data_IF_137050377164
#
_entry.id   IF_137050377164
#
_cell.length_a   1.000
_cell.length_b   1.000
_cell.length_c   1.000
_cell.angle_alpha   90.00
_cell.angle_beta   90.00
_cell.angle_gamma   90.00
#
_symmetry.space_group_name_H-M   'P 1'
#
loop_
_entity.id
_entity.type
_entity.pdbx_description
1 polymer ?
#
# COMPACT_ATOMS: atom_id res chain seq x y z
N UNK A 1 30.74 -4.50 4.38
CA UNK A 1 30.29 -5.29 5.14
C UNK A 1 29.34 -5.02 5.95
N UNK A 2 28.59 -6.33 6.16
CA UNK A 2 27.15 -6.12 6.76
C UNK A 2 27.57 -5.16 8.48
N UNK A 3 26.18 -5.39 8.95
CA UNK A 3 26.26 -4.75 10.06
C UNK A 3 26.23 -5.92 11.19
N UNK A 4 27.23 -5.59 12.04
CA UNK A 4 27.49 -6.25 13.23
C UNK A 4 26.26 -6.62 14.32
N UNK A 5 26.25 -7.80 14.58
CA UNK A 5 24.99 -8.23 15.79
C UNK A 5 23.53 -7.31 15.16
N UNK A 6 23.20 -7.97 13.74
CA UNK A 6 21.96 -7.50 13.34
C UNK A 6 20.22 -7.75 14.39
N UNK A 7 20.92 -8.93 15.51
CA UNK A 7 19.99 -9.42 16.26
C UNK A 7 19.52 -8.48 17.00
N UNK A 8 20.20 -7.52 17.71
CA UNK A 8 20.48 -6.26 18.91
C UNK A 8 19.47 -4.57 18.19
N UNK A 9 19.63 -5.11 17.12
CA UNK A 9 18.54 -3.76 16.70
C UNK A 9 17.35 -3.93 16.77
N UNK A 10 16.92 -2.75 17.60
CA UNK A 10 15.31 -2.48 17.15
C UNK A 10 14.78 -1.85 16.07
N UNK A 11 13.46 -2.35 15.91
CA UNK A 11 13.07 -1.29 14.37
C UNK A 11 11.92 -0.57 15.42
N UNK A 12 11.97 0.81 14.89
CA UNK A 12 11.39 2.17 15.19
C UNK A 12 9.76 1.38 15.07
N UNK A 13 9.05 2.57 15.32
CA UNK A 13 7.66 2.69 15.29
C UNK A 13 7.39 2.99 13.50
N UNK A 14 8.05 4.36 13.71
CA UNK A 14 8.30 4.59 12.02
C UNK A 14 8.71 3.66 11.28
N UNK A 15 10.01 3.08 11.05
CA UNK A 15 10.81 2.26 10.09
C UNK A 15 9.83 1.25 10.05
N UNK A 16 8.98 0.39 11.30
CA UNK A 16 8.13 -0.46 10.84
C UNK A 16 6.74 -0.15 10.36
N UNK A 17 6.20 1.46 10.49
CA UNK A 17 4.99 1.58 9.18
C UNK A 17 5.73 1.38 7.74
N UNK A 18 7.01 1.97 7.73
CA UNK A 18 7.67 1.93 6.41
C UNK A 18 7.91 0.49 5.91
N UNK A 19 8.17 -0.20 6.62
CA UNK A 19 8.87 -1.48 6.08
C UNK A 19 7.48 -2.33 5.77
N UNK A 20 6.16 -1.83 6.20
CA UNK A 20 4.74 -2.35 6.13
C UNK A 20 4.18 -1.95 4.62
N UNK A 21 4.59 -0.66 5.04
CA UNK A 21 3.95 0.10 3.18
C UNK A 21 5.06 -0.05 2.01
N UNK A 22 6.44 -0.13 2.24
CA UNK A 22 6.77 -0.11 1.25
C UNK A 22 7.08 -1.55 0.39
N UNK A 23 7.45 -2.53 1.38
CA UNK A 23 7.61 -4.24 1.30
C UNK A 23 6.53 -4.98 1.70
N UNK A 24 5.43 -5.03 2.06
CA UNK A 24 4.72 -5.62 2.39
C UNK A 24 4.86 -6.26 3.85
N UNK A 25 5.77 -6.21 4.17
CA UNK A 25 6.08 -6.87 5.20
C UNK A 25 4.91 -7.15 6.88
N UNK A 26 4.79 -7.90 6.83
CA UNK A 26 3.59 -8.29 8.44
C UNK A 26 4.30 -7.90 9.54
N UNK A 27 3.89 -8.13 10.55
CA UNK A 27 4.19 -7.82 11.76
C UNK A 27 5.76 -8.89 12.22
N UNK A 28 4.99 -10.14 11.97
CA UNK A 28 5.23 -11.31 12.08
C UNK A 28 7.13 -11.61 11.59
N UNK A 29 6.72 -11.21 10.19
CA UNK A 29 7.84 -11.98 9.36
C UNK A 29 8.95 -10.48 9.34
N UNK A 30 8.92 -9.29 10.07
CA UNK A 30 9.25 -8.16 9.90
C UNK A 30 10.34 -8.28 10.72
N UNK A 31 10.56 -8.77 11.70
CA UNK A 31 11.99 -8.75 12.15
C UNK A 31 13.25 -9.97 11.43
N UNK A 32 12.67 -11.01 11.26
CA UNK A 32 13.43 -12.01 10.91
C UNK A 32 14.02 -11.42 9.53
N UNK A 33 12.93 -10.60 8.32
CA UNK A 33 13.37 -9.78 7.09
C UNK A 33 14.14 -9.07 7.55
N UNK A 34 14.17 -7.95 8.42
CA UNK A 34 15.29 -6.92 8.64
C UNK A 34 16.49 -7.33 9.23
N UNK A 35 16.50 -9.10 9.64
CA UNK A 35 18.04 -9.10 10.75
C UNK A 35 18.95 -9.81 9.42
N UNK A 36 18.21 -10.35 8.44
CA UNK A 36 18.90 -10.94 7.09
C UNK A 36 19.31 -9.57 6.29
N UNK A 37 18.56 -8.67 6.06
CA UNK A 37 18.80 -7.36 5.53
C UNK A 37 20.10 -6.37 5.93
N UNK A 38 19.94 -6.41 7.35
CA UNK A 38 21.41 -5.86 8.21
C UNK A 38 22.58 -6.43 7.74
N UNK A 39 22.45 -8.13 8.03
CA UNK A 39 23.93 -8.94 7.86
C UNK A 39 23.97 -8.99 6.65
N UNK A 40 22.98 -8.96 5.49
CA UNK A 40 23.50 -8.64 3.74
C UNK A 40 23.99 -7.31 3.17
N UNK A 41 23.22 -6.22 4.21
CA UNK A 41 23.62 -4.34 3.42
C UNK A 41 25.27 -4.36 3.45
N UNK A 42 25.55 -3.49 2.55
CA UNK A 42 26.51 -2.58 2.57
C UNK A 42 26.52 -1.24 3.29
N UNK A 43 27.97 -0.48 4.13
CA UNK A 43 27.68 0.58 4.37
C UNK A 43 28.26 1.38 3.18
N UNK A 44 27.42 2.49 2.99
CA UNK A 44 27.23 3.54 2.02
C UNK A 44 28.21 4.62 2.47
N UNK A 45 27.25 5.74 3.79
CA UNK A 45 27.71 7.16 4.13
C UNK A 45 27.39 7.00 5.14
N UNK A 46 28.48 7.98 6.13
CA UNK A 46 27.68 8.66 7.36
C UNK A 46 26.74 10.14 7.29
N UNK A 47 25.87 10.11 7.97
CA UNK A 47 25.02 11.40 7.90
C UNK A 47 25.36 12.07 8.89
N UNK A 48 25.23 13.69 8.90
CA UNK A 48 26.06 14.12 9.62
C UNK A 48 25.04 14.30 11.17
N UNK A 49 23.76 13.71 10.98
CA UNK A 49 23.03 13.46 12.49
C UNK A 49 23.73 12.51 12.75
N UNK A 50 24.63 11.75 13.11
CA UNK A 50 24.87 10.66 13.58
C UNK A 50 24.60 9.17 13.44
N UNK A 51 23.70 9.14 12.14
CA UNK A 51 23.34 8.23 11.25
C UNK A 51 23.76 7.46 10.32
N UNK A 52 23.97 5.97 9.96
CA UNK A 52 24.33 5.53 9.41
C UNK A 52 23.77 4.97 8.49
N UNK A 53 24.03 5.69 6.78
CA UNK A 53 23.31 5.11 5.49
C UNK A 53 23.98 3.42 4.86
N UNK A 54 22.81 2.61 4.96
CA UNK A 54 23.74 1.45 4.67
C UNK A 54 22.27 1.11 3.31
N UNK A 55 23.09 -0.16 2.80
CA UNK A 55 22.62 -0.47 1.41
C UNK A 55 22.73 -2.15 0.84
N UNK A 56 21.31 -2.86 0.58
CA UNK A 56 20.94 -3.97 0.48
C UNK A 56 20.39 -3.84 -1.08
N UNK A 57 20.75 -4.30 -2.13
CA UNK A 57 20.40 -3.98 -3.89
C UNK A 57 19.97 -2.73 -3.76
N UNK A 58 18.49 -2.69 -4.23
CA UNK A 58 17.61 -1.94 -4.19
C UNK A 58 16.96 -1.34 -2.56
N UNK A 59 17.86 -1.63 -1.83
CA UNK A 59 17.04 -1.18 -0.38
C UNK A 59 17.81 -0.05 0.23
N UNK A 60 17.51 0.67 0.29
CA UNK A 60 18.54 2.03 1.88
C UNK A 60 17.79 1.73 2.52
N UNK A 61 18.68 1.89 3.45
CA UNK A 61 18.34 1.67 4.99
C UNK A 61 19.67 2.26 6.01
N UNK A 62 18.47 3.00 6.60
CA UNK A 62 18.77 4.34 8.00
C UNK A 62 19.22 3.69 9.53
N UNK A 63 20.41 3.73 9.68
CA UNK A 63 20.65 3.06 10.75
C UNK A 63 21.34 4.06 12.13
N UNK A 64 20.64 3.82 13.23
CA UNK A 64 21.43 4.81 14.64
C UNK A 64 22.59 3.58 15.48
N UNK A 65 23.71 3.74 15.10
CA UNK A 65 24.34 2.35 15.30
C UNK A 65 24.51 2.60 16.84
N UNK A 66 24.30 4.24 17.29
CA UNK A 66 24.58 4.48 18.82
C UNK A 66 23.33 3.59 19.86
N UNK A 67 22.14 3.86 19.45
CA UNK A 67 20.99 3.66 19.98
C UNK A 67 20.88 1.89 19.28
N UNK A 68 21.44 1.73 18.49
CA UNK A 68 21.26 0.27 17.84
C UNK A 68 19.45 0.26 17.22
N UNK A 69 19.54 1.12 16.67
CA UNK A 69 18.03 1.33 15.74
C UNK A 69 17.69 1.50 14.02
N UNK A 70 16.96 0.81 13.69
CA UNK A 70 16.69 1.00 12.44
C UNK A 70 15.09 1.93 12.35
N UNK A 71 16.30 2.98 12.14
CA UNK A 71 14.99 4.29 11.71
C UNK A 71 14.05 4.46 10.93
N UNK A 72 14.46 3.95 8.95
CA UNK A 72 13.88 3.57 8.29
C UNK A 72 14.34 2.95 7.01
N UNK A 73 13.50 2.44 6.12
CA UNK A 73 13.87 1.54 5.15
C UNK A 73 13.38 2.66 3.53
N UNK A 74 13.63 2.29 2.68
CA UNK A 74 13.30 2.53 1.26
C UNK A 74 13.68 2.02 0.02
N UNK A 75 12.99 1.75 -0.96
CA UNK A 75 13.18 1.74 -1.92
C UNK A 75 14.52 2.57 -2.77
N UNK A 76 15.65 2.38 -3.05
CA UNK A 76 17.31 3.06 -3.47
C UNK A 76 17.38 2.16 -4.49
N UNK A 77 16.97 2.19 -5.67
CA UNK A 77 17.48 1.56 -7.15
C UNK A 77 18.80 1.50 -7.27
N UNK A 78 19.04 0.47 -7.39
CA UNK A 78 20.86 0.42 -7.20
C UNK A 78 21.37 0.61 -8.67
N UNK A 79 20.97 0.94 -9.65
CA UNK A 79 20.67 1.32 -11.24
C UNK A 79 19.10 2.53 -10.96
N UNK A 80 19.58 3.55 -10.76
CA UNK A 80 18.68 4.28 -11.88
C UNK A 80 19.17 3.76 -12.97
N UNK A 81 18.13 2.87 -13.43
CA UNK A 81 17.95 2.78 -14.63
C UNK A 81 17.45 4.14 -15.54
N UNK A 82 18.93 4.69 -16.40
CA UNK A 82 18.45 5.83 -17.48
C UNK A 82 17.99 5.18 -17.75
N UNK A 83 16.36 4.26 -17.52
CA UNK A 83 15.54 4.37 -18.75
C UNK A 83 15.84 5.69 -19.63
N UNK A 84 16.82 5.81 -20.13
CA UNK A 84 16.31 6.43 -22.22
C UNK A 84 14.95 6.59 -22.01
N UNK A 85 14.06 7.55 -22.03
CA UNK A 85 12.86 7.55 -21.98
C UNK A 85 12.76 7.47 -23.66
N UNK A 86 13.60 6.32 -24.13
CA UNK A 86 12.50 5.93 -25.42
C UNK A 86 11.44 6.00 -25.30
N UNK A 87 10.78 6.93 -26.00
CA UNK A 87 9.17 6.97 -26.06
C UNK A 87 8.83 5.90 -26.34
N UNK A 88 7.82 5.65 -25.53
CA UNK A 88 7.07 4.15 -25.65
C UNK A 88 6.71 4.33 -27.23
N UNK A 89 6.42 3.71 -27.88
CA UNK A 89 5.91 3.69 -29.12
C UNK A 89 4.13 4.21 -28.62
N UNK A 90 4.02 4.97 -29.10
CA UNK A 90 2.81 5.51 -28.88
C UNK A 90 1.29 4.92 -29.00
N UNK A 91 1.59 3.59 -30.12
CA UNK A 91 1.09 2.74 -30.15
C UNK A 91 0.30 1.89 -29.25
N UNK A 92 1.40 1.87 -28.95
CA UNK A 92 1.36 0.35 -27.64
C UNK A 92 0.88 1.29 -26.18
N UNK A 93 1.26 2.28 -25.99
CA UNK A 93 0.86 3.32 -24.86
C UNK A 93 -0.79 3.67 -25.22
N UNK A 94 -1.29 3.71 -26.28
CA UNK A 94 -2.55 3.94 -27.03
C UNK A 94 -3.29 2.76 -26.75
N UNK A 95 -2.90 1.61 -27.34
CA UNK A 95 -3.81 0.19 -26.75
C UNK A 95 -3.30 -0.24 -25.37
N UNK A 96 -2.82 0.04 -24.33
CA UNK A 96 -2.74 0.00 -23.03
C UNK A 96 -3.52 0.59 -22.52
N UNK A 97 -3.62 2.29 -22.96
CA UNK A 97 -4.50 2.91 -21.75
C UNK A 97 -5.78 2.90 -22.57
N UNK A 98 -5.86 2.14 -23.53
CA UNK A 98 -7.45 1.94 -24.19
C UNK A 98 -7.85 0.57 -23.65
N UNK A 99 -7.05 -0.37 -23.35
CA UNK A 99 -7.71 -1.59 -22.20
C UNK A 99 -7.50 -1.42 -20.69
N UNK A 100 -7.04 -0.14 -20.32
CA UNK A 100 -7.24 0.04 -19.41
C UNK A 100 -8.63 0.72 -19.00
N UNK A 101 -8.89 1.94 -20.26
CA UNK A 101 -10.38 2.42 -19.58
C UNK A 101 -11.43 1.46 -20.16
N UNK A 102 -11.20 0.45 -21.23
CA UNK A 102 -12.35 -0.18 -21.20
C UNK A 102 -12.61 -1.17 -20.05
N UNK A 103 -11.31 -1.77 -18.78
CA UNK A 103 -11.42 -2.54 -17.69
C UNK A 103 -12.10 -1.70 -16.72
N UNK A 104 -11.62 -0.31 -16.74
CA UNK A 104 -12.34 0.39 -15.39
C UNK A 104 -13.65 0.90 -15.97
N UNK A 105 -13.97 0.62 -17.08
CA UNK A 105 -15.43 0.91 -17.38
C UNK A 105 -16.36 0.05 -16.93
N UNK A 106 -15.62 -1.48 -17.36
CA UNK A 106 -16.50 -3.02 -16.95
C UNK A 106 -16.54 -2.48 -15.45
N UNK A 107 -15.26 -2.52 -14.94
CA UNK A 107 -15.38 -2.30 -12.87
C UNK A 107 -16.83 -1.50 -12.75
N UNK A 108 -17.02 -0.49 -13.16
CA UNK A 108 -17.91 0.83 -12.77
C UNK A 108 -18.88 0.11 -13.23
N UNK A 109 -19.08 -0.18 -13.96
CA UNK A 109 -20.36 -0.88 -14.36
C UNK A 109 -20.74 -2.26 -13.18
N UNK A 110 -19.96 -3.43 -13.12
CA UNK A 110 -19.92 -4.01 -11.99
C UNK A 110 -19.90 -3.90 -10.67
N UNK A 111 -19.79 -2.43 -10.39
CA UNK A 111 -20.07 -1.74 -8.96
C UNK A 111 -20.88 -1.32 -8.94
N UNK A 112 -21.78 -0.80 -10.24
CA UNK A 112 -22.83 0.34 -10.19
C UNK A 112 -23.96 -0.72 -9.99
N UNK A 113 -23.69 -2.05 -10.90
CA UNK A 113 -24.48 -3.01 -10.56
C UNK A 113 -25.13 -3.89 -9.54
N UNK A 114 -23.58 -4.17 -8.59
CA UNK A 114 -23.48 -4.87 -7.00
C UNK A 114 -24.12 -3.55 -6.39
N UNK A 115 -24.11 -2.58 -5.76
CA UNK A 115 -24.57 -1.40 -5.47
C UNK A 115 -26.40 -1.31 -6.28
N UNK A 116 -26.97 -1.23 -7.20
CA UNK A 116 -28.19 -1.16 -7.40
C UNK A 116 -28.92 -2.67 -6.92
N UNK A 117 -28.29 -3.95 -6.92
CA UNK A 117 -28.98 -5.11 -6.35
C UNK A 117 -29.15 -4.59 -4.98
N UNK A 118 -28.16 -3.83 -4.14
CA UNK A 118 -28.76 -3.49 -2.93
C UNK A 118 -29.90 -2.41 -2.25
N UNK A 119 -30.18 -1.67 -3.70
CA UNK A 119 -31.26 -0.55 -3.16
C UNK A 119 -32.26 -0.95 -2.43
N UNK A 120 -32.60 -2.41 -2.91
CA UNK A 120 -33.91 -3.09 -2.29
C UNK A 120 -33.68 -3.08 -0.72
N UNK A 121 -32.38 -3.53 -0.47
CA UNK A 121 -32.66 -3.58 0.55
C UNK A 121 -31.62 -2.35 1.60
N UNK A 122 -31.53 -1.21 1.42
CA UNK A 122 -31.41 -0.06 1.63
C UNK A 122 -32.52 0.63 2.03
N UNK A 123 -33.61 0.51 1.04
CA UNK A 123 -34.82 1.17 1.11
C UNK A 123 -35.54 0.57 2.01
N UNK A 124 -35.42 -0.90 2.38
CA UNK A 124 -36.53 -1.67 3.59
C UNK A 124 -35.85 -1.45 4.64
N UNK A 125 -34.62 -1.46 5.30
CA UNK A 125 -34.07 -1.06 6.07
C UNK A 125 -34.48 0.22 6.68
N UNK A 126 -34.34 1.49 5.74
CA UNK A 126 -34.32 2.67 6.17
C UNK A 126 -36.36 2.63 6.33
N UNK A 127 -36.86 1.88 5.58
CA UNK A 127 -38.43 1.92 5.96
C UNK A 127 -38.89 1.38 7.42
N UNK A 128 -37.79 0.35 7.40
CA UNK A 128 -38.27 -0.67 8.78
C UNK A 128 -37.71 0.60 10.21
N UNK A 129 -36.92 1.01 9.35
CA UNK A 129 -36.13 2.06 10.83
C UNK A 129 -37.15 3.55 10.55
N UNK A 130 -37.69 3.67 9.83
CA UNK A 130 -39.23 5.18 9.81
C UNK A 130 -39.97 4.03 10.81
N UNK A 131 -40.21 3.45 10.56
CA UNK A 131 -42.16 2.09 10.99
C UNK A 131 -41.32 2.12 12.47
N UNK A 132 -40.39 1.36 12.90
CA UNK A 132 -40.07 1.22 14.33
C UNK A 132 -38.42 1.79 14.18
N UNK A 133 -38.05 3.07 15.05
CA UNK A 133 -36.94 3.07 15.54
C UNK A 133 -36.32 2.73 16.54
N UNK A 134 -36.55 1.04 16.75
CA UNK A 134 -35.47 0.55 17.56
C UNK A 134 -34.18 0.28 17.15
N UNK A 135 -33.74 0.30 19.04
CA UNK A 135 -32.01 -0.21 18.69
C UNK A 135 -31.53 -0.92 17.52
N UNK A 136 -32.67 -2.58 17.07
CA UNK A 136 -32.32 -3.61 16.51
C UNK A 136 -32.11 -2.89 14.64
N UNK A 137 -33.69 -2.41 14.59
CA UNK A 137 -33.45 -1.85 13.24
C UNK A 137 -32.08 -1.07 12.60
N UNK A 138 -31.64 0.05 14.18
CA UNK A 138 -30.84 0.74 13.85
C UNK A 138 -29.64 0.44 13.42
N UNK A 139 -29.47 -1.20 13.78
CA UNK A 139 -27.95 -2.05 13.88
C UNK A 139 -28.19 -2.45 12.21
N UNK A 140 -29.35 -2.53 12.02
CA UNK A 140 -29.86 -3.33 10.88
C UNK A 140 -29.23 -2.34 9.33
N UNK A 141 -30.07 -0.77 10.01
CA UNK A 141 -29.81 -0.01 8.40
C UNK A 141 -28.09 0.52 8.51
N UNK A 142 -27.22 0.30 9.93
CA UNK A 142 -26.45 0.62 9.69
C UNK A 142 -25.15 -0.87 8.86
N UNK A 143 -25.70 -2.00 9.04
CA UNK A 143 -25.29 -3.16 8.59
C UNK A 143 -25.21 -3.11 7.10
N UNK A 144 -26.61 -2.93 6.52
CA UNK A 144 -26.63 -2.57 5.23
C UNK A 144 -25.77 -1.62 4.18
N UNK A 145 -25.83 -0.27 5.22
CA UNK A 145 -25.28 0.81 4.68
C UNK A 145 -23.19 0.54 4.39
N UNK A 146 -22.66 -0.09 5.34
CA UNK A 146 -21.50 -0.89 5.74
C UNK A 146 -20.92 -1.50 4.37
N UNK A 147 -21.55 -2.17 4.25
CA UNK A 147 -21.61 -3.21 3.04
C UNK A 147 -21.72 -2.27 1.66
N UNK A 148 -22.50 -1.52 1.82
CA UNK A 148 -22.56 -0.37 0.40
C UNK A 148 -21.34 0.37 0.23
N UNK A 149 -20.70 0.97 1.71
CA UNK A 149 -19.12 1.64 1.83
C UNK A 149 -17.88 0.79 1.86
N UNK A 150 -18.18 -0.47 1.83
CA UNK A 150 -17.14 -1.64 1.65
C UNK A 150 -16.96 -1.88 0.53
N UNK A 151 -17.79 -1.96 -0.30
CA UNK A 151 -18.06 -2.03 -1.95
C UNK A 151 -17.41 -1.06 -2.64
N UNK A 152 -17.80 0.43 -2.06
CA UNK A 152 -17.43 1.89 -2.75
C UNK A 152 -16.12 1.80 -2.55
N UNK A 153 -15.32 1.57 -1.50
CA UNK A 153 -13.75 1.35 -0.73
C UNK A 153 -13.09 0.49 -1.73
N UNK A 154 -13.42 -0.56 -2.22
CA UNK A 154 -12.86 -1.74 -2.83
C UNK A 154 -12.72 -0.96 -4.23
N UNK A 155 -13.77 0.10 -5.44
CA UNK A 155 -13.66 0.01 -5.94
C UNK A 155 -12.76 1.61 -6.11
N UNK A 156 -12.52 2.32 -5.23
CA UNK A 156 -11.81 3.57 -4.96
C UNK A 156 -10.30 3.17 -4.72
N UNK A 157 -10.19 1.93 -4.15
CA UNK A 157 -8.58 1.44 -4.03
C UNK A 157 -8.21 1.10 -5.62
N UNK A 158 -9.34 0.02 -5.90
CA UNK A 158 -8.98 -0.39 -7.21
C UNK A 158 -8.46 0.72 -8.20
N UNK A 159 -9.31 1.77 -8.50
CA UNK A 159 -8.88 3.11 -9.13
C UNK A 159 -7.44 3.78 -8.43
N UNK A 160 -7.37 3.77 -7.78
CA UNK A 160 -5.95 4.60 -6.97
C UNK A 160 -4.70 3.59 -7.82
N UNK A 161 -4.48 2.70 -7.50
CA UNK A 161 -3.87 1.81 -8.06
C UNK A 161 -4.03 1.62 -9.64
N UNK A 162 -4.55 1.64 -10.26
CA UNK A 162 -4.95 1.65 -11.56
C UNK A 162 -4.42 3.17 -12.21
N UNK A 163 -4.77 4.47 -11.80
CA UNK A 163 -3.85 5.29 -11.48
C UNK A 163 -2.65 5.18 -11.48
N UNK A 164 -1.78 4.49 -10.72
CA UNK A 164 -0.43 4.75 -10.25
C UNK A 164 0.19 3.84 -11.30
N UNK A 165 -0.50 3.29 -11.77
CA UNK A 165 0.26 1.86 -12.85
C UNK A 165 0.39 3.17 -14.43
N UNK A 166 -1.08 3.41 -14.59
CA UNK A 166 -0.97 4.66 -15.84
C UNK A 166 -0.66 5.67 -16.10
N UNK A 167 0.53 6.50 -14.56
CA UNK A 167 1.19 7.68 -14.47
C UNK A 167 0.30 8.85 -15.44
N UNK A 168 -1.06 8.85 -14.86
CA UNK A 168 -1.45 10.34 -15.22
C UNK A 168 -1.57 10.78 -13.66
#
# INVERSE_FOLDING_TARGET
MGVTNASDYTITPHASERIKQRFGQTLDSMRDWTERLLNLCEFVKHEDNGRDHYRYRDIGIILDLKKKQVITMFPEPQDVIKLDKKSLNPELQTSVNEMIAEFLEKKRRETAESVHSKVFDIEQAAADFYINSSENNLIELRSVLRVVDDELAKYDMFVAETKLVTRK
#
